data_IF_799480674420
#
_entry.id   IF_799480674420
#
_cell.length_a   1.000
_cell.length_b   1.000
_cell.length_c   1.000
_cell.angle_alpha   90.00
_cell.angle_beta   90.00
_cell.angle_gamma   90.00
#
_symmetry.space_group_name_H-M   'P 1'
#
loop_
_entity.id
_entity.type
_entity.pdbx_description
1 polymer ?
#
# COMPACT_ATOMS: atom_id res chain seq x y z
N UNK A 1 -2.44 6.13 2.72
CA UNK A 1 -2.91 5.07 3.70
C UNK A 1 -2.71 3.76 2.84
N UNK A 2 -1.54 2.47 3.83
CA UNK A 2 -1.63 1.59 3.00
C UNK A 2 -2.07 -0.01 3.43
N UNK A 3 -2.21 -0.66 2.23
CA UNK A 3 -3.53 -2.05 2.34
C UNK A 3 -2.53 -3.13 2.02
N UNK A 4 -1.49 -3.12 1.88
CA UNK A 4 -0.48 -4.10 0.90
C UNK A 4 0.80 -4.59 2.02
N UNK A 5 1.97 -4.97 1.86
CA UNK A 5 2.77 -5.35 2.45
C UNK A 5 3.14 -3.87 3.47
N UNK A 6 3.02 -2.46 3.37
CA UNK A 6 2.92 -1.49 4.09
C UNK A 6 2.22 -1.24 5.25
N UNK A 7 1.13 -2.45 5.69
CA UNK A 7 0.53 -2.76 6.71
C UNK A 7 1.64 -2.81 8.04
N UNK A 8 2.76 -3.60 7.45
CA UNK A 8 4.27 -4.04 8.60
C UNK A 8 4.61 -3.20 8.91
N UNK A 9 4.91 -2.16 10.20
CA UNK A 9 5.64 -1.25 9.90
C UNK A 9 7.28 -1.50 9.57
N UNK A 10 7.52 -2.39 9.72
CA UNK A 10 9.06 -2.81 9.32
C UNK A 10 8.89 -2.39 8.02
N UNK A 11 8.39 -3.26 7.26
CA UNK A 11 8.06 -3.24 5.66
C UNK A 11 8.30 -1.76 5.87
N UNK A 12 7.30 -0.85 6.28
CA UNK A 12 7.48 0.79 5.82
C UNK A 12 8.73 1.47 6.49
N UNK A 13 9.16 1.20 6.93
CA UNK A 13 10.27 1.42 8.03
C UNK A 13 11.51 1.43 6.74
N UNK A 14 11.45 0.16 5.69
CA UNK A 14 12.58 0.09 5.18
C UNK A 14 12.53 0.88 3.68
N UNK A 15 11.19 1.27 3.66
CA UNK A 15 11.54 2.50 2.41
C UNK A 15 11.57 3.71 3.09
N UNK A 16 12.04 4.27 4.19
CA UNK A 16 12.68 5.28 4.95
C UNK A 16 13.74 5.39 5.04
N UNK A 17 14.28 3.96 5.69
CA UNK A 17 15.82 4.10 6.30
C UNK A 17 16.67 3.29 5.53
N UNK A 18 16.11 2.48 4.44
CA UNK A 18 16.47 1.52 3.27
C UNK A 18 16.37 0.17 4.00
N UNK A 19 16.99 -0.61 3.23
CA UNK A 19 17.02 -2.17 3.72
C UNK A 19 18.28 -2.81 2.50
N UNK A 20 18.61 -3.80 3.43
CA UNK A 20 20.10 -4.48 2.72
C UNK A 20 19.63 -5.31 1.92
N UNK A 21 20.30 -6.53 0.91
CA UNK A 21 19.77 -7.30 -0.12
C UNK A 21 19.34 -8.26 0.40
N UNK A 22 19.38 -8.55 1.63
CA UNK A 22 19.30 -10.31 2.60
C UNK A 22 18.29 -9.76 2.81
N UNK A 23 17.47 -8.89 3.31
CA UNK A 23 16.28 -8.52 4.14
C UNK A 23 15.67 -9.04 2.81
N UNK A 24 14.33 -9.65 4.07
CA UNK A 24 12.43 -9.98 3.91
C UNK A 24 12.33 -9.95 2.21
N UNK A 25 12.27 -8.61 2.00
CA UNK A 25 11.59 -7.17 1.17
C UNK A 25 12.86 -6.89 -0.43
N UNK A 26 14.06 -7.61 -0.01
CA UNK A 26 15.34 -7.21 -0.84
C UNK A 26 15.51 -5.78 -0.51
N UNK A 27 16.48 -5.26 -1.21
CA UNK A 27 16.81 -4.05 -1.02
C UNK A 27 16.16 -2.92 -1.46
N UNK A 28 16.10 -1.85 -0.23
CA UNK A 28 15.38 -0.77 -0.22
C UNK A 28 16.49 0.63 -0.38
N UNK A 29 16.36 1.47 -1.49
CA UNK A 29 17.40 2.66 -1.47
C UNK A 29 17.08 3.65 0.03
N UNK A 30 16.02 3.77 0.29
CA UNK A 30 15.71 4.36 1.75
C UNK A 30 15.32 5.90 0.88
N UNK A 31 14.64 6.48 2.00
CA UNK A 31 13.88 7.91 1.25
C UNK A 31 15.23 8.94 1.91
N UNK A 32 15.02 9.93 1.07
CA UNK A 32 16.40 11.32 1.18
C UNK A 32 15.65 11.85 2.75
N UNK A 33 14.47 11.43 3.29
CA UNK A 33 14.38 12.15 4.68
C UNK A 33 14.12 10.71 5.00
N UNK A 34 14.65 9.73 6.31
CA UNK A 34 14.98 8.69 6.80
C UNK A 34 13.82 8.81 8.43
N UNK A 35 13.35 9.66 8.36
CA UNK A 35 12.90 9.90 10.07
C UNK A 35 12.03 8.82 9.74
N UNK A 36 11.55 8.12 11.32
CA UNK A 36 10.01 7.30 10.96
C UNK A 36 8.61 8.00 10.94
N UNK A 37 7.60 7.45 10.11
CA UNK A 37 6.35 8.43 10.19
C UNK A 37 6.16 8.82 11.85
N UNK A 38 5.48 10.23 11.76
CA UNK A 38 5.36 10.50 12.65
C UNK A 38 4.04 9.67 14.10
N UNK A 39 3.36 9.22 13.15
CA UNK A 39 1.66 8.94 13.53
C UNK A 39 1.70 7.71 12.83
N UNK A 40 0.64 6.33 12.94
CA UNK A 40 -0.03 5.70 12.65
C UNK A 40 -1.15 4.84 13.26
N UNK A 41 -2.14 4.78 12.16
CA UNK A 41 -3.71 4.58 12.62
C UNK A 41 -3.89 3.14 11.89
N UNK A 42 -4.71 2.23 13.16
CA UNK A 42 -5.87 1.27 11.72
C UNK A 42 -7.26 2.21 11.23
N UNK A 43 -6.95 1.99 9.74
CA UNK A 43 -8.31 2.57 9.06
C UNK A 43 -9.16 1.18 8.18
N UNK A 44 -9.97 1.98 7.49
CA UNK A 44 -11.03 1.30 6.44
C UNK A 44 -10.54 1.36 5.54
N UNK A 45 -10.36 1.01 4.44
CA UNK A 45 -9.62 1.61 2.64
C UNK A 45 -11.04 1.59 2.02
N UNK A 46 -11.38 2.59 1.12
CA UNK A 46 -12.76 2.79 0.86
C UNK A 46 -12.67 2.80 -0.41
N UNK A 47 -11.50 1.67 -0.71
CA UNK A 47 -11.45 1.43 -2.42
C UNK A 47 -11.19 -0.13 -2.27
N UNK A 48 -11.46 -0.68 -3.02
CA UNK A 48 -11.66 -2.76 -3.27
C UNK A 48 -10.24 -3.16 -3.19
N UNK A 49 -9.23 -3.52 -2.73
CA UNK A 49 -8.05 -4.35 -2.64
C UNK A 49 -8.28 -6.13 -3.11
N UNK A 50 -7.47 -6.28 -4.11
CA UNK A 50 -7.72 -7.93 -4.25
C UNK A 50 -5.94 -8.45 -4.87
N UNK A 51 -5.47 -9.81 -4.26
CA UNK A 51 -4.57 -10.10 -4.89
C UNK A 51 -4.49 -10.45 -6.20
N UNK A 52 -3.05 -9.90 -7.04
CA UNK A 52 -2.96 -9.96 -8.44
C UNK A 52 -2.02 -10.44 -8.74
N UNK A 53 -1.35 -10.88 -9.86
CA UNK A 53 -0.31 -11.38 -10.51
C UNK A 53 1.02 -12.43 -9.82
N UNK A 54 1.96 -12.54 -10.41
CA UNK A 54 2.74 -13.06 -9.76
C UNK A 54 4.49 -12.12 -9.34
N UNK A 55 4.40 -12.11 -8.19
CA UNK A 55 5.61 -11.80 -7.65
C UNK A 55 6.48 -12.01 -7.24
N UNK A 56 8.16 -12.20 -8.04
CA UNK A 56 9.10 -12.87 -7.61
C UNK A 56 9.65 -13.26 -6.35
N UNK A 57 9.45 -11.77 -6.05
CA UNK A 57 10.06 -11.18 -4.61
C UNK A 57 9.14 -12.15 -3.12
N UNK A 58 7.94 -11.94 -3.44
CA UNK A 58 6.77 -12.84 -2.72
C UNK A 58 6.07 -13.87 -2.83
N UNK A 59 6.76 -14.72 -3.74
CA UNK A 59 6.24 -15.86 -4.50
C UNK A 59 4.71 -16.01 -4.36
N UNK A 60 4.24 -15.48 -5.33
CA UNK A 60 2.85 -15.38 -5.88
C UNK A 60 2.73 -13.66 -5.85
N UNK A 61 1.11 -13.76 -6.03
CA UNK A 61 0.30 -12.14 -5.50
C UNK A 61 0.40 -11.32 -4.64
N UNK A 62 0.15 -10.17 -5.04
CA UNK A 62 0.29 -9.01 -4.32
C UNK A 62 -1.23 -8.11 -4.39
N UNK A 63 -1.22 -7.08 -3.20
CA UNK A 63 -2.25 -6.60 -2.82
C UNK A 63 -2.01 -5.15 -3.82
N UNK A 64 -3.35 -5.27 -4.87
CA UNK A 64 -3.33 -4.53 -5.92
C UNK A 64 -4.85 -3.41 -5.46
N UNK A 65 -5.11 -1.86 -5.38
CA UNK A 65 -5.81 -0.81 -5.58
C UNK A 65 -6.14 -0.41 -6.90
N UNK A 66 -7.38 -1.02 -8.00
CA UNK A 66 -7.81 -0.62 -8.62
C UNK A 66 -8.54 1.28 -8.29
N UNK A 67 -8.28 2.45 -9.07
CA UNK A 67 -8.99 3.16 -8.77
C UNK A 67 -10.78 3.24 -8.51
N UNK A 68 -11.15 2.27 -8.30
CA UNK A 68 -12.89 1.96 -8.38
C UNK A 68 -13.27 2.16 -6.50
N UNK A 69 -14.61 2.64 -6.57
CA UNK A 69 -15.78 2.81 -5.37
C UNK A 69 -15.40 1.05 -5.33
N UNK A 70 -15.58 1.02 -3.33
CA UNK A 70 -16.03 0.05 -3.10
C UNK A 70 -17.41 -0.37 -2.73
N UNK A 71 -18.01 -1.35 -3.28
CA UNK A 71 -19.12 -1.96 -3.27
C UNK A 71 -20.09 -1.60 -1.78
N UNK A 72 -21.23 -0.97 -1.49
CA UNK A 72 -21.55 -1.18 -0.48
C UNK A 72 -21.87 -2.61 0.26
N UNK A 73 -21.72 -3.68 -0.37
CA UNK A 73 -21.93 -4.57 0.14
C UNK A 73 -20.93 -5.15 0.63
N UNK A 74 -19.28 -4.93 -0.06
CA UNK A 74 -18.43 -5.64 0.45
C UNK A 74 -17.44 -4.65 1.78
N UNK A 75 -16.70 -6.13 2.46
CA UNK A 75 -16.15 -5.59 3.78
C UNK A 75 -15.36 -4.50 3.33
N UNK A 76 -14.84 -3.44 3.97
CA UNK A 76 -13.66 -2.72 3.68
C UNK A 76 -12.37 -3.02 4.22
N UNK A 77 -11.39 -2.99 3.06
CA UNK A 77 -10.17 -3.53 3.10
C UNK A 77 -9.55 -2.54 4.88
N UNK A 78 -8.86 -3.69 5.30
CA UNK A 78 -8.28 -3.30 6.60
C UNK A 78 -7.08 -2.45 6.40
N UNK A 79 -6.80 -1.19 7.04
CA UNK A 79 -5.92 -0.63 6.23
C UNK A 79 -4.74 0.09 7.29
N UNK A 80 -3.37 0.84 6.81
CA UNK A 80 -2.89 1.58 7.80
C UNK A 80 -2.67 2.79 7.64
N UNK A 81 -3.00 3.98 8.23
CA UNK A 81 -2.38 5.24 7.88
C UNK A 81 -1.15 5.86 8.63
N UNK A 82 -0.39 6.21 7.90
CA UNK A 82 1.26 6.50 8.09
C UNK A 82 1.29 7.99 7.70
N UNK A 83 1.25 8.75 8.90
CA UNK A 83 1.80 10.03 8.68
C UNK A 83 2.91 10.26 7.91
N UNK A 84 3.47 10.58 7.08
CA UNK A 84 4.30 10.88 6.52
C UNK A 84 5.04 12.28 5.58
N UNK A 85 6.33 12.69 5.49
CA UNK A 85 6.13 13.95 4.59
C UNK A 85 5.82 13.94 2.98
N UNK A 86 5.74 14.83 2.49
CA UNK A 86 5.61 14.81 0.82
C UNK A 86 6.97 13.98 0.04
N UNK A 87 7.81 14.59 0.75
CA UNK A 87 9.02 13.95 -0.29
C UNK A 87 9.12 12.03 0.50
N UNK A 88 8.73 11.75 1.54
CA UNK A 88 8.54 10.53 1.65
C UNK A 88 7.92 9.56 0.87
N UNK A 89 6.75 10.37 1.00
CA UNK A 89 5.61 9.58 0.05
C UNK A 89 6.30 9.65 -1.86
N UNK A 90 7.05 10.75 -2.09
CA UNK A 90 7.83 11.04 -3.44
C UNK A 90 8.31 9.14 -3.47
N UNK A 91 9.35 9.01 -2.56
CA UNK A 91 10.26 8.36 -1.91
C UNK A 91 9.84 6.73 -2.52
N UNK A 92 8.83 6.93 -1.53
CA UNK A 92 7.90 5.67 -1.36
C UNK A 92 7.15 4.97 -3.01
N UNK A 93 7.05 5.81 -3.52
CA UNK A 93 6.34 5.80 -4.95
C UNK A 93 7.07 5.43 -5.96
N UNK A 94 8.29 6.26 -5.75
CA UNK A 94 9.37 5.81 -6.42
C UNK A 94 9.87 3.73 -6.71
N UNK A 95 10.27 3.82 -5.18
CA UNK A 95 10.83 2.88 -5.09
C UNK A 95 9.54 1.30 -4.90
N UNK A 96 8.02 1.53 -4.99
CA UNK A 96 7.48 0.77 -5.54
C UNK A 96 7.33 0.71 -6.82
N UNK A 97 7.71 1.19 -7.62
CA UNK A 97 7.81 1.09 -9.08
C UNK A 97 9.45 0.90 -9.66
N UNK A 98 10.36 0.92 -8.59
CA UNK A 98 11.68 0.45 -9.47
C UNK A 98 12.10 1.70 -9.98
N UNK A 99 11.86 2.90 -9.59
CA UNK A 99 12.32 4.14 -10.76
C UNK A 99 13.41 5.48 -9.63
N UNK A 100 13.19 6.39 -10.15
CA UNK A 100 14.25 7.31 -9.35
C UNK A 100 12.80 8.39 -8.35
N UNK A 101 13.33 9.27 -7.76
CA UNK A 101 12.35 9.92 -7.17
C UNK A 101 12.05 11.02 -7.87
N UNK A 102 13.27 11.39 -8.52
CA UNK A 102 12.78 12.98 -9.73
C UNK A 102 11.56 12.75 -10.79
N UNK A 103 11.57 10.97 -11.11
CA UNK A 103 10.70 10.77 -12.06
C UNK A 103 8.89 11.06 -11.35
N UNK A 104 9.07 10.70 -10.33
CA UNK A 104 7.54 11.01 -9.66
C UNK A 104 7.11 12.16 -9.54
N UNK A 105 6.10 12.29 -10.20
CA UNK A 105 4.58 13.35 -9.80
C UNK A 105 4.11 14.15 -9.37
N UNK A 106 3.76 14.27 -8.29
CA UNK A 106 2.52 14.67 -7.08
C UNK A 106 2.70 16.15 -7.53
N UNK A 107 1.05 16.23 -7.24
CA UNK A 107 0.72 17.46 -7.62
C UNK A 107 0.85 18.13 -5.98
N UNK A 108 0.93 19.60 -6.34
CA UNK A 108 1.14 20.66 -4.83
C UNK A 108 -0.61 20.65 -4.16
N UNK A 109 -1.34 20.89 -4.40
CA UNK A 109 -2.38 19.95 -4.35
C UNK A 109 -3.18 19.14 -4.63
N UNK A 110 -3.27 18.06 -3.50
CA UNK A 110 -4.26 16.98 -4.00
C UNK A 110 -5.60 17.49 -4.61
N UNK A 111 -5.95 16.41 -5.37
CA UNK A 111 -7.43 16.30 -6.08
C UNK A 111 -8.58 16.03 -5.03
N UNK A 112 -9.61 16.49 -5.33
CA UNK A 112 -10.56 16.02 -4.37
C UNK A 112 -10.41 14.54 -4.04
N UNK A 113 -11.25 14.50 -2.85
CA UNK A 113 -11.35 12.55 -2.25
C UNK A 113 -12.46 12.12 -3.67
N UNK A 114 -11.48 10.75 -3.82
CA UNK A 114 -12.57 9.84 -4.95
C UNK A 114 -11.53 10.25 -6.15
N UNK A 115 -10.80 11.32 -6.37
CA UNK A 115 -10.14 11.45 -7.63
C UNK A 115 -8.82 11.00 -7.44
N UNK A 116 -8.19 10.55 -8.62
CA UNK A 116 -6.96 10.21 -8.89
C UNK A 116 -5.90 10.89 -9.90
N UNK A 117 -4.58 10.43 -9.76
CA UNK A 117 -3.55 11.52 -10.62
C UNK A 117 -2.41 10.61 -10.77
N UNK A 118 -1.83 10.39 -11.94
CA UNK A 118 -0.70 9.38 -12.85
C UNK A 118 0.38 10.19 -11.70
N UNK A 119 0.97 9.44 -11.52
CA UNK A 119 2.63 9.83 -10.66
C UNK A 119 3.55 9.34 -11.05
N UNK A 120 3.59 8.46 -12.40
CA UNK A 120 4.22 7.73 -12.92
C UNK A 120 3.90 6.70 -13.86
N UNK A 121 4.70 6.78 -15.02
CA UNK A 121 4.37 5.09 -15.64
C UNK A 121 4.98 4.24 -14.70
N UNK A 122 4.23 3.41 -14.14
CA UNK A 122 4.74 2.07 -13.43
C UNK A 122 3.58 1.37 -13.67
N UNK A 123 3.57 0.33 -12.06
CA UNK A 123 2.76 -1.08 -11.79
C UNK A 123 1.56 -0.28 -10.87
N UNK A 124 2.22 0.57 -9.94
CA UNK A 124 1.61 1.35 -9.05
C UNK A 124 1.75 3.27 -9.27
N UNK A 125 0.92 3.24 -10.45
CA UNK A 125 0.96 4.28 -11.22
C UNK A 125 -0.39 5.37 -10.67
N UNK A 126 -1.16 5.32 -9.90
CA UNK A 126 -2.21 6.20 -9.42
C UNK A 126 -1.71 6.63 -7.92
N UNK A 127 -1.95 7.70 -7.92
CA UNK A 127 -2.17 9.13 -5.93
C UNK A 127 -3.68 8.83 -6.36
N UNK A 128 -4.11 8.06 -4.99
CA UNK A 128 -5.58 8.10 -5.41
C UNK A 128 -6.14 9.12 -3.89
N UNK A 129 -6.66 9.96 -4.37
CA UNK A 129 -7.45 11.05 -3.00
C UNK A 129 -8.01 10.48 -1.68
N UNK A 130 -8.11 10.53 -0.84
CA UNK A 130 -9.08 10.37 0.09
C UNK A 130 -9.85 11.05 1.03
N UNK A 131 -10.75 11.10 1.82
CA UNK A 131 -10.97 11.75 2.92
C UNK A 131 -10.03 12.33 4.05
N UNK A 132 -9.97 13.75 4.18
CA UNK A 132 -8.87 13.70 5.08
C UNK A 132 -8.91 13.30 6.45
N UNK A 133 -7.62 12.58 6.86
CA UNK A 133 -8.01 12.54 7.93
C UNK A 133 -7.01 13.09 9.21
N UNK A 134 -7.23 13.01 10.74
CA UNK A 134 -7.82 14.08 11.05
C UNK A 134 -7.35 15.23 10.72
N UNK A 135 -7.57 16.41 9.53
CA UNK A 135 -7.65 17.48 9.40
C UNK A 135 -6.49 17.25 8.28
N UNK A 136 -5.75 16.14 7.90
CA UNK A 136 -4.69 16.10 6.88
C UNK A 136 -4.89 15.36 5.83
N UNK A 137 -4.79 15.94 4.74
CA UNK A 137 -5.12 15.61 3.34
C UNK A 137 -4.34 13.70 3.61
N UNK A 138 -5.09 12.75 2.94
CA UNK A 138 -4.85 11.14 2.63
C UNK A 138 -4.63 10.68 1.51
N UNK A 139 -4.20 10.20 1.16
CA UNK A 139 -3.93 9.57 -0.25
C UNK A 139 -3.83 8.05 0.15
N UNK A 140 -4.04 6.99 -1.06
CA UNK A 140 -3.73 5.95 -1.12
C UNK A 140 -2.96 5.76 -2.54
N UNK A 141 -2.06 4.56 -2.69
CA UNK A 141 -1.45 4.17 -4.14
C UNK A 141 -2.17 3.54 -4.88
N UNK A 142 -2.11 3.29 -6.30
CA UNK A 142 -3.03 2.27 -6.97
C UNK A 142 -2.60 1.94 -8.30
N UNK A 143 -3.32 1.29 -9.24
CA UNK A 143 -2.99 0.98 -10.56
C UNK A 143 -4.08 1.22 -11.31
N UNK A 144 -3.42 1.79 -12.53
CA UNK A 144 -4.72 2.02 -13.54
C UNK A 144 -5.37 1.01 -13.87
N UNK A 145 -4.14 -0.35 -14.16
CA UNK A 145 -4.20 -1.78 -14.81
C UNK A 145 -3.89 -2.75 -14.18
N UNK A 146 -4.54 -2.92 -13.30
CA UNK A 146 -3.50 -4.30 -12.15
C UNK A 146 -3.61 -5.90 -12.68
N UNK A 147 -2.92 -6.37 -12.57
CA UNK A 147 -2.77 -7.35 -13.30
C UNK A 147 -4.21 -8.34 -12.99
N UNK A 148 -4.16 -9.72 -13.80
CA UNK A 148 -5.20 -10.81 -13.42
C UNK A 148 -4.80 -11.26 -11.61
N UNK A 149 -6.08 -11.47 -11.22
CA UNK A 149 -6.22 -12.27 -10.04
C UNK A 149 -5.22 -13.01 -9.74
N UNK A 150 -4.50 -13.36 -8.85
CA UNK A 150 -3.62 -14.57 -7.99
C UNK A 150 -3.19 -14.77 -6.87
N UNK A 151 -3.46 -15.76 -6.55
CA UNK A 151 -2.98 -15.94 -5.33
C UNK A 151 -1.93 -15.35 -4.41
N UNK A 152 -1.86 -15.07 -3.46
CA UNK A 152 -0.78 -14.34 -2.60
C UNK A 152 0.23 -15.42 -2.09
N UNK A 153 1.38 -15.43 -2.29
CA UNK A 153 2.67 -16.34 -1.83
C UNK A 153 2.53 -16.01 -0.26
N UNK A 154 2.82 -17.27 0.49
CA UNK A 154 2.66 -17.24 2.29
C UNK A 154 3.41 -16.39 2.44
N UNK A 155 4.57 -16.19 2.24
CA UNK A 155 5.32 -14.73 2.65
C UNK A 155 4.84 -13.60 2.55
N UNK A 156 3.85 -13.28 1.93
CA UNK A 156 3.19 -12.07 1.60
C UNK A 156 2.10 -11.82 2.90
N UNK A 157 1.53 -13.09 2.50
CA UNK A 157 0.49 -13.49 3.64
C UNK A 157 0.82 -13.13 5.44
N UNK A 158 1.74 -13.44 5.34
CA UNK A 158 2.47 -13.71 6.82
C UNK A 158 2.70 -12.18 7.04
N UNK A 159 3.33 -11.43 5.99
CA UNK A 159 3.67 -9.66 6.32
C UNK A 159 2.33 -8.70 6.61
N UNK A 160 1.12 -9.34 5.84
CA UNK A 160 0.05 -8.53 5.73
C UNK A 160 -0.38 -8.87 7.51
N UNK A 161 -0.22 -9.94 7.78
CA UNK A 161 -0.69 -10.73 9.15
C UNK A 161 -0.12 -10.11 10.20
N UNK A 162 1.10 -9.77 10.09
CA UNK A 162 1.82 -8.94 10.96
C UNK A 162 1.65 -7.92 11.46
N UNK A 163 1.77 -7.32 10.25
CA UNK A 163 1.16 -5.75 9.94
C UNK A 163 -0.49 -5.46 10.71
N UNK A 164 -1.21 -6.36 10.55
CA UNK A 164 -2.82 -6.33 11.00
C UNK A 164 -2.31 -6.66 12.73
N UNK A 165 -1.50 -7.32 12.95
CA UNK A 165 -1.20 -8.08 14.28
C UNK A 165 -0.81 -6.92 15.23
N UNK A 166 0.06 -5.88 14.64
CA UNK A 166 0.86 -5.21 15.12
C UNK A 166 -0.45 -3.74 15.64
N UNK A 167 -1.47 -3.52 14.45
CA UNK A 167 -2.53 -2.64 14.68
C UNK A 167 -3.38 -3.50 15.28
N UNK A 168 -3.39 -4.46 16.00
CA UNK A 168 -4.06 -5.19 17.43
C UNK A 168 -5.17 -6.24 16.83
N UNK A 169 -5.39 -6.46 15.46
CA UNK A 169 -6.47 -7.19 14.99
C UNK A 169 -6.14 -8.41 15.24
N UNK A 170 -7.18 -9.18 15.67
CA UNK A 170 -7.35 -10.70 16.78
C UNK A 170 -6.85 -11.74 15.36
N UNK A 171 -6.58 -12.62 15.64
CA UNK A 171 -6.36 -13.74 14.53
C UNK A 171 -7.71 -14.18 13.33
N UNK A 172 -8.66 -13.98 14.56
CA UNK A 172 -9.87 -14.22 13.47
C UNK A 172 -9.75 -13.02 12.22
N UNK A 173 -9.85 -12.08 12.71
CA UNK A 173 -10.47 -10.44 11.58
C UNK A 173 -9.73 -10.51 10.31
N UNK A 174 -7.82 -11.13 10.80
CA UNK A 174 -6.75 -11.38 9.96
C UNK A 174 -6.86 -12.29 9.27
N UNK A 175 -7.69 -13.35 9.24
CA UNK A 175 -8.04 -14.53 8.53
C UNK A 175 -9.21 -14.30 7.93
N UNK A 176 -10.06 -13.86 8.25
CA UNK A 176 -11.63 -13.19 7.44
C UNK A 176 -10.79 -12.43 6.55
N UNK A 177 -10.04 -10.99 6.73
CA UNK A 177 -8.91 -10.40 5.73
C UNK A 177 -8.90 -11.11 4.95
N UNK A 178 -7.73 -11.48 5.39
CA UNK A 178 -7.15 -12.08 4.21
C UNK A 178 -7.66 -13.30 3.01
N UNK A 179 -8.73 -14.06 3.74
CA UNK A 179 -9.30 -14.55 2.80
C UNK A 179 -10.62 -13.98 1.84
N UNK A 180 -10.78 -12.88 2.59
CA UNK A 180 -11.70 -12.06 1.31
C UNK A 180 -11.03 -11.06 0.23
N UNK A 181 -9.81 -10.84 0.33
CA UNK A 181 -9.20 -10.48 -0.49
C UNK A 181 -8.40 -11.59 -1.64
N UNK A 182 -8.57 -12.88 -1.40
CA UNK A 182 -8.01 -14.01 -2.14
C UNK A 182 -9.66 -14.44 -3.02
N UNK A 183 -11.40 -14.24 -2.69
CA UNK A 183 -11.75 -14.49 -2.88
C UNK A 183 -12.41 -13.55 -4.10
N UNK A 184 -12.03 -12.15 -4.33
CA UNK A 184 -12.35 -11.04 -5.28
C UNK A 184 -12.60 -11.77 -6.57
N UNK A 185 -13.76 -11.82 -7.18
CA UNK A 185 -14.09 -12.24 -8.40
C UNK A 185 -13.20 -11.94 -9.46
N UNK A 186 -13.25 -13.16 -10.64
CA UNK A 186 -12.04 -12.83 -11.60
C UNK A 186 -12.83 -12.24 -12.72
#
# INVERSE_FOLDING_TARGET
MAYGSNLCAERMLAYLRGAEQDALWGFQRGAANPTPPSADQRIAVPHPVRFGGDSQRWGGGVAWCPHQSLAPQDLPPIGRAWRITRGQLADVVAQENQQETSDVFLPDDFPPAGQAVSTLEGWIDLLISLEDLNGISAVTLGSTNPPDPGPPGPAYRAVLATGMSEMGCTPAEINQHLNALDQTPR
#
